data_IF_611036903303
#
_entry.id   IF_611036903303
#
_cell.length_a   1.000
_cell.length_b   1.000
_cell.length_c   1.000
_cell.angle_alpha   90.00
_cell.angle_beta   90.00
_cell.angle_gamma   90.00
#
_symmetry.space_group_name_H-M   'P 1'
#
loop_
_entity.id
_entity.type
_entity.pdbx_description
1 polymer ?
#
# COMPACT_ATOMS: atom_id res chain seq x y z
N UNK A 1 -5.60 -38.18 25.02
CA UNK A 1 -6.90 -37.25 24.75
C UNK A 1 -6.11 -35.74 24.32
N UNK A 2 -6.68 -35.20 23.08
CA UNK A 2 -6.27 -33.72 22.75
C UNK A 2 -7.07 -32.62 23.88
N UNK A 3 -6.07 -31.75 23.82
CA UNK A 3 -7.29 -30.80 25.18
C UNK A 3 -7.76 -29.70 24.32
N UNK A 4 -9.11 -29.14 25.00
CA UNK A 4 -9.75 -28.51 23.73
C UNK A 4 -8.93 -27.41 23.61
N UNK A 5 -7.97 -26.52 24.32
CA UNK A 5 -7.66 -26.13 23.82
C UNK A 5 -6.45 -26.13 22.71
N UNK A 6 -5.46 -27.31 22.32
CA UNK A 6 -5.31 -27.74 21.23
C UNK A 6 -6.32 -27.52 19.95
N UNK A 7 -7.21 -28.34 19.73
CA UNK A 7 -8.08 -28.15 19.36
C UNK A 7 -8.18 -27.01 18.23
N UNK A 8 -8.50 -25.95 19.11
CA UNK A 8 -8.64 -24.68 18.86
C UNK A 8 -7.60 -23.89 17.90
N UNK A 9 -6.71 -24.74 18.40
CA UNK A 9 -4.85 -24.23 17.79
C UNK A 9 -5.02 -25.03 16.58
N UNK A 10 -5.19 -25.82 16.49
CA UNK A 10 -5.32 -26.74 15.13
C UNK A 10 -6.01 -25.99 13.89
N UNK A 11 -6.97 -25.69 14.55
CA UNK A 11 -7.95 -24.96 13.90
C UNK A 11 -7.45 -23.51 12.87
N UNK A 12 -6.65 -22.66 14.00
CA UNK A 12 -6.52 -21.49 13.44
C UNK A 12 -5.17 -21.19 12.99
N UNK A 13 -4.44 -22.16 13.54
CA UNK A 13 -2.53 -22.29 12.83
C UNK A 13 -2.36 -23.38 11.84
N UNK A 14 -1.27 -23.30 11.24
CA UNK A 14 -0.08 -23.85 10.55
C UNK A 14 -0.18 -25.69 11.75
N UNK A 15 -0.28 -26.83 11.26
CA UNK A 15 -0.23 -27.97 12.39
C UNK A 15 1.31 -27.72 12.60
N UNK A 16 2.09 -27.64 11.74
CA UNK A 16 3.58 -27.58 12.46
C UNK A 16 3.94 -26.58 13.22
N UNK A 17 3.54 -25.56 13.84
CA UNK A 17 3.42 -24.28 14.50
C UNK A 17 2.53 -24.61 15.53
N UNK A 18 1.56 -25.69 15.90
CA UNK A 18 0.52 -25.45 17.07
C UNK A 18 1.06 -25.28 18.37
N UNK A 19 2.22 -26.09 18.88
CA UNK A 19 3.08 -26.82 19.71
C UNK A 19 3.53 -25.49 19.82
N UNK A 20 4.05 -25.16 19.25
CA UNK A 20 5.21 -23.89 19.79
C UNK A 20 4.25 -22.46 20.08
N UNK A 21 2.84 -22.36 19.27
CA UNK A 21 1.92 -21.54 19.59
C UNK A 21 1.42 -21.43 21.28
N UNK A 22 1.14 -22.57 21.09
CA UNK A 22 0.32 -23.10 22.62
C UNK A 22 1.59 -22.93 23.73
N UNK A 23 2.49 -23.50 23.68
CA UNK A 23 4.22 -23.09 24.48
C UNK A 23 4.30 -21.78 25.07
N UNK A 24 3.57 -20.78 23.93
CA UNK A 24 4.22 -19.17 23.79
C UNK A 24 2.83 -19.09 24.89
N UNK A 25 1.63 -19.19 24.06
CA UNK A 25 0.24 -18.84 25.16
C UNK A 25 0.33 -19.35 26.81
N UNK A 26 0.76 -20.39 26.71
CA UNK A 26 1.02 -21.27 28.26
C UNK A 26 1.78 -20.08 29.41
N UNK A 27 3.14 -20.01 28.64
CA UNK A 27 4.29 -19.70 29.34
C UNK A 27 4.12 -18.17 29.69
N UNK A 28 3.58 -17.77 28.76
CA UNK A 28 3.09 -15.87 29.39
C UNK A 28 1.75 -15.47 29.59
N UNK A 29 0.86 -16.52 30.32
CA UNK A 29 -0.47 -16.49 31.07
C UNK A 29 -1.59 -15.51 30.06
N UNK A 30 -1.36 -15.80 28.35
CA UNK A 30 -2.12 -15.16 27.65
C UNK A 30 -3.37 -14.87 27.67
N UNK A 31 -4.91 -14.55 27.60
CA UNK A 31 -5.86 -14.62 27.62
C UNK A 31 -6.01 -14.08 25.57
N UNK A 32 -6.19 -15.09 25.15
CA UNK A 32 -6.17 -15.13 24.30
C UNK A 32 -7.78 -15.44 23.34
N UNK A 33 -8.23 -15.10 22.78
CA UNK A 33 -9.27 -14.27 22.27
C UNK A 33 -9.37 -14.38 20.37
N UNK A 34 -10.59 -15.05 19.94
CA UNK A 34 -10.33 -15.01 18.26
C UNK A 34 -11.78 -14.41 18.32
N UNK A 35 -11.59 -13.24 17.22
CA UNK A 35 -12.21 -12.04 17.09
C UNK A 35 -13.30 -12.11 15.84
N UNK A 36 -14.39 -11.49 16.03
CA UNK A 36 -15.11 -10.90 14.48
C UNK A 36 -14.37 -10.04 13.56
N UNK A 37 -14.25 -10.59 12.52
CA UNK A 37 -13.81 -9.80 11.35
C UNK A 37 -13.57 -8.32 11.67
N UNK A 38 -12.56 -7.67 11.67
CA UNK A 38 -12.47 -6.06 11.94
C UNK A 38 -11.55 -5.97 10.29
N UNK A 39 -12.05 -4.76 9.56
CA UNK A 39 -11.46 -4.40 8.60
C UNK A 39 -10.46 -4.04 8.20
N UNK A 40 -9.96 -3.18 9.49
CA UNK A 40 -8.13 -1.75 9.49
C UNK A 40 -7.46 -3.08 10.45
N UNK A 41 -7.93 -3.92 11.40
CA UNK A 41 -6.92 -4.22 12.56
C UNK A 41 -7.26 -5.74 12.37
N UNK A 42 -6.06 -7.04 12.23
CA UNK A 42 -6.09 -7.74 12.74
C UNK A 42 -5.89 -8.76 13.86
N UNK A 43 -5.13 -8.13 14.36
CA UNK A 43 -4.44 -8.30 15.81
C UNK A 43 -4.30 -7.37 16.89
N UNK A 44 -4.29 -7.51 17.91
CA UNK A 44 -4.30 -6.39 18.88
C UNK A 44 -4.22 -6.94 20.40
N UNK A 45 -2.68 -7.03 20.63
CA UNK A 45 -2.55 -6.28 21.68
C UNK A 45 -2.88 -5.90 23.02
N UNK A 46 -3.48 -5.78 23.87
CA UNK A 46 -3.65 -4.95 25.36
C UNK A 46 -3.04 -5.35 26.78
N UNK A 47 -2.50 -4.38 27.49
CA UNK A 47 -2.45 -4.89 29.34
C UNK A 47 -3.33 -4.76 29.86
N UNK A 48 -4.03 -4.82 30.87
CA UNK A 48 -5.10 -4.12 31.50
C UNK A 48 -5.31 -5.08 32.71
N UNK A 49 -5.53 -4.77 33.34
CA UNK A 49 -5.57 -5.15 35.30
C UNK A 49 -4.58 -6.42 35.14
N UNK A 50 -3.40 -5.84 34.88
CA UNK A 50 -2.20 -7.41 34.79
C UNK A 50 -2.70 -8.09 34.31
N UNK A 51 -3.22 -8.43 33.07
CA UNK A 51 -3.57 -9.21 32.38
C UNK A 51 -3.17 -8.96 30.71
N UNK A 52 -2.51 -9.96 30.07
CA UNK A 52 -1.92 -9.86 29.02
C UNK A 52 -3.28 -9.97 27.98
N UNK A 53 -4.02 -9.51 26.70
CA UNK A 53 -4.66 -9.70 26.42
C UNK A 53 -4.41 -10.17 24.58
N UNK A 54 -4.50 -10.90 24.10
CA UNK A 54 -4.54 -10.87 22.47
C UNK A 54 -5.21 -11.36 21.90
N UNK A 55 -5.74 -10.52 20.52
CA UNK A 55 -6.92 -10.95 19.90
C UNK A 55 -6.60 -10.82 18.66
N UNK A 56 -6.90 -12.19 17.77
CA UNK A 56 -6.87 -12.19 16.55
C UNK A 56 -8.05 -12.48 15.91
N UNK A 57 -8.54 -11.47 14.34
CA UNK A 57 -9.38 -11.97 13.69
C UNK A 57 -9.52 -13.46 13.12
N UNK A 58 -10.43 -14.28 13.42
CA UNK A 58 -11.02 -15.75 13.59
C UNK A 58 -11.44 -15.99 11.84
N UNK A 59 -11.49 -14.90 10.79
CA UNK A 59 -11.43 -15.03 9.27
C UNK A 59 -9.75 -14.92 8.54
N UNK A 60 -8.97 -15.26 9.05
CA UNK A 60 -7.67 -15.03 8.65
C UNK A 60 -7.68 -16.47 7.93
N UNK A 61 -6.70 -16.82 6.92
CA UNK A 61 -6.01 -18.49 6.41
C UNK A 61 -5.01 -18.55 7.89
N UNK A 62 -4.80 -19.73 8.18
CA UNK A 62 -3.60 -20.29 8.96
C UNK A 62 -2.83 -19.03 9.28
N UNK A 63 -1.84 -19.03 8.06
CA UNK A 63 -0.28 -18.04 7.83
C UNK A 63 -0.53 -16.64 8.48
N UNK A 64 -1.63 -16.38 7.38
CA UNK A 64 -1.89 -14.83 8.33
C UNK A 64 -2.35 -14.82 9.52
N UNK A 65 -2.56 -15.84 10.23
CA UNK A 65 -3.48 -15.81 11.37
C UNK A 65 -1.92 -15.70 12.55
N UNK A 66 -1.19 -17.01 12.15
CA UNK A 66 0.70 -17.17 12.71
C UNK A 66 1.08 -15.84 12.97
N UNK A 67 1.17 -15.27 11.35
CA UNK A 67 1.84 -14.13 11.77
C UNK A 67 1.27 -12.95 12.56
N UNK A 68 -0.21 -13.05 12.81
CA UNK A 68 -0.50 -11.64 13.44
C UNK A 68 -0.49 -12.03 14.61
N UNK A 69 -0.57 -13.55 15.10
CA UNK A 69 -0.91 -13.71 16.25
C UNK A 69 0.87 -13.48 17.00
N UNK A 70 1.96 -13.68 16.59
CA UNK A 70 3.21 -13.67 16.55
C UNK A 70 3.86 -12.34 16.90
N UNK A 71 2.63 -11.52 15.82
CA UNK A 71 2.80 -9.66 16.11
C UNK A 71 2.84 -9.09 17.04
N UNK A 72 1.43 -9.87 17.56
CA UNK A 72 1.14 -9.34 19.04
C UNK A 72 1.99 -10.08 20.27
N UNK A 73 1.99 -10.92 20.01
CA UNK A 73 3.08 -11.71 21.52
C UNK A 73 4.74 -10.96 21.30
N UNK A 74 4.99 -10.44 19.93
CA UNK A 74 6.33 -9.31 20.42
C UNK A 74 6.06 -7.97 20.95
N UNK A 75 4.85 -7.55 20.83
CA UNK A 75 3.99 -6.21 21.55
C UNK A 75 4.29 -6.60 23.32
N UNK A 76 3.64 -8.04 23.58
CA UNK A 76 4.01 -8.52 24.77
C UNK A 76 5.60 -8.82 25.17
N UNK A 77 6.13 -9.36 24.25
CA UNK A 77 7.77 -9.81 24.78
C UNK A 77 7.68 -7.63 25.51
N UNK A 78 8.06 -7.48 24.54
CA UNK A 78 8.72 -5.75 24.72
C UNK A 78 8.34 -5.24 25.96
N UNK A 79 6.48 -5.22 26.37
CA UNK A 79 5.89 -4.52 27.13
C UNK A 79 6.55 -5.45 28.70
N UNK A 80 6.96 -6.48 28.85
CA UNK A 80 7.72 -7.58 29.65
C UNK A 80 8.93 -7.55 29.98
N UNK A 81 9.74 -6.92 28.73
CA UNK A 81 11.46 -6.81 28.78
C UNK A 81 11.35 -5.24 29.37
N UNK A 82 10.43 -4.10 29.08
CA UNK A 82 11.31 -2.82 29.12
C UNK A 82 10.12 -2.45 30.29
N UNK A 83 10.84 -1.64 31.20
CA UNK A 83 9.94 -0.61 32.38
C UNK A 83 9.66 0.53 31.69
N UNK A 84 10.38 0.75 30.76
CA UNK A 84 9.47 2.46 30.31
C UNK A 84 8.98 2.20 28.88
N UNK A 85 8.38 3.27 28.83
CA UNK A 85 7.17 3.63 27.14
C UNK A 85 8.34 3.63 26.41
N UNK A 86 8.13 2.43 25.44
CA UNK A 86 8.84 2.55 24.43
C UNK A 86 8.27 2.62 22.62
N UNK A 87 8.98 2.93 22.21
CA UNK A 87 8.37 3.62 20.58
C UNK A 87 7.63 2.07 19.92
N UNK A 88 6.15 2.19 19.69
CA UNK A 88 5.87 1.37 18.81
C UNK A 88 6.21 0.67 17.43
N UNK A 89 6.60 -0.24 17.40
CA UNK A 89 7.29 -1.07 16.60
C UNK A 89 8.79 -0.68 16.26
N UNK A 90 9.21 0.24 17.40
CA UNK A 90 10.53 0.55 17.81
C UNK A 90 11.72 -0.62 17.22
N UNK A 91 13.06 -0.70 17.75
CA UNK A 91 14.46 -1.14 17.46
C UNK A 91 13.76 -2.67 18.39
N UNK A 92 13.13 -2.27 19.61
CA UNK A 92 12.75 -3.60 20.98
C UNK A 92 11.83 -3.99 19.96
N UNK A 93 10.82 -3.79 19.35
CA UNK A 93 9.97 -4.86 19.05
C UNK A 93 10.21 -5.39 18.03
N UNK A 94 10.77 -4.61 17.16
CA UNK A 94 11.89 -5.20 16.05
C UNK A 94 12.30 -6.56 16.37
N UNK A 95 13.01 -6.37 17.13
CA UNK A 95 14.31 -7.35 17.67
C UNK A 95 13.15 -8.43 18.22
N UNK A 96 11.97 -8.60 18.96
CA UNK A 96 10.99 -9.30 19.73
C UNK A 96 10.36 -9.85 18.43
N UNK A 97 10.31 -9.39 17.52
CA UNK A 97 9.38 -9.54 16.28
C UNK A 97 10.08 -10.93 15.25
N UNK A 98 11.69 -10.21 15.18
CA UNK A 98 11.94 -11.57 14.35
C UNK A 98 12.70 -12.36 15.37
N UNK A 99 12.83 -12.61 16.60
CA UNK A 99 13.16 -13.89 17.42
C UNK A 99 12.09 -14.91 17.54
N UNK A 100 10.58 -13.91 17.52
CA UNK A 100 9.10 -14.85 18.04
C UNK A 100 9.11 -16.00 16.74
N UNK A 101 9.90 -15.00 15.68
CA UNK A 101 9.30 -15.64 14.08
C UNK A 101 10.16 -16.22 13.96
N UNK A 102 11.37 -16.59 14.10
CA UNK A 102 12.88 -17.48 13.87
C UNK A 102 12.03 -18.74 13.88
N UNK A 103 11.75 -19.53 15.00
CA UNK A 103 11.50 -21.11 14.82
C UNK A 103 9.83 -21.87 13.71
N UNK A 104 9.52 -20.54 13.42
CA UNK A 104 8.37 -20.58 12.21
C UNK A 104 8.98 -20.49 11.05
N UNK A 105 9.75 -20.15 11.07
CA UNK A 105 10.32 -19.44 9.00
C UNK A 105 10.97 -20.68 8.64
N UNK A 106 10.20 -21.91 8.39
CA UNK A 106 10.35 -23.16 7.73
C UNK A 106 9.60 -23.36 6.54
N UNK A 107 9.83 -24.24 5.17
CA UNK A 107 9.29 -24.64 4.52
C UNK A 107 8.09 -25.47 4.68
N UNK A 108 7.73 -26.35 5.55
CA UNK A 108 6.48 -26.94 6.25
C UNK A 108 5.49 -25.90 7.01
N UNK A 109 5.92 -24.73 7.70
CA UNK A 109 4.91 -24.06 7.70
C UNK A 109 4.47 -22.90 6.83
N UNK A 110 5.50 -22.69 5.97
CA UNK A 110 4.89 -21.61 4.77
C UNK A 110 5.33 -21.62 3.78
N UNK A 111 4.51 -21.96 2.73
CA UNK A 111 5.25 -22.17 1.06
C UNK A 111 6.12 -21.17 1.13
N UNK A 112 7.13 -21.67 0.13
CA UNK A 112 8.37 -20.99 -0.60
C UNK A 112 8.32 -19.11 -0.97
N UNK A 113 6.81 -18.94 -1.36
CA UNK A 113 6.61 -17.38 -1.72
C UNK A 113 6.30 -16.74 -0.69
N UNK A 114 5.94 -17.23 0.23
CA UNK A 114 5.34 -16.49 1.70
C UNK A 114 6.74 -16.43 2.87
N UNK A 115 7.27 -17.48 2.93
CA UNK A 115 8.56 -17.71 3.54
C UNK A 115 9.74 -16.70 2.62
N UNK A 116 9.95 -16.67 1.71
CA UNK A 116 11.26 -16.38 1.36
C UNK A 116 10.87 -14.08 1.40
N UNK A 117 9.28 -13.45 1.21
CA UNK A 117 8.82 -12.63 1.34
C UNK A 117 9.11 -11.98 3.22
N UNK A 118 8.65 -13.07 4.09
CA UNK A 118 8.84 -13.27 5.60
C UNK A 118 10.14 -13.02 5.76
N UNK A 119 11.03 -13.56 5.07
CA UNK A 119 12.67 -13.46 5.56
C UNK A 119 12.97 -12.11 5.35
N UNK A 120 13.00 -11.42 3.95
CA UNK A 120 12.76 -10.21 3.65
C UNK A 120 12.41 -9.45 4.77
N UNK A 121 11.41 -9.35 4.85
CA UNK A 121 10.31 -8.52 5.45
C UNK A 121 11.16 -8.30 7.20
N UNK A 122 11.45 -9.50 7.45
CA UNK A 122 12.15 -9.43 9.02
C UNK A 122 13.39 -8.55 9.08
N UNK A 123 13.72 -8.38 8.07
CA UNK A 123 14.89 -7.90 7.63
C UNK A 123 15.04 -6.15 8.22
N UNK A 124 13.89 -5.69 8.24
CA UNK A 124 13.72 -4.23 8.48
C UNK A 124 11.77 -4.35 8.75
N UNK A 125 11.52 -4.94 9.73
CA UNK A 125 9.60 -4.91 9.97
C UNK A 125 9.39 -3.96 9.81
N UNK A 126 7.96 -3.91 9.51
CA UNK A 126 7.07 -3.09 9.56
C UNK A 126 6.08 -2.78 10.05
N UNK A 127 5.69 -1.89 11.02
CA UNK A 127 4.17 -1.59 12.00
C UNK A 127 3.61 -2.16 11.50
N UNK A 128 2.64 -2.79 9.69
CA UNK A 128 2.04 -3.45 9.78
C UNK A 128 2.69 -4.59 8.44
N UNK A 129 1.85 -5.80 8.74
CA UNK A 129 2.24 -6.37 7.67
C UNK A 129 1.37 -6.20 6.02
N UNK A 130 0.71 -5.46 6.04
CA UNK A 130 -0.65 -4.84 5.41
C UNK A 130 0.36 -3.55 4.77
N UNK A 131 1.65 -3.13 4.93
CA UNK A 131 2.31 -2.42 4.11
C UNK A 131 3.06 -2.78 3.16
N UNK A 132 3.25 -4.17 3.50
CA UNK A 132 4.20 -4.74 2.32
C UNK A 132 3.37 -5.79 1.49
N UNK A 133 2.43 -4.77 0.17
CA UNK A 133 1.31 -5.35 0.16
C UNK A 133 1.25 -6.54 -0.94
N UNK A 134 3.03 -6.91 -0.49
CA UNK A 134 3.37 -8.19 -1.62
C UNK A 134 2.97 -9.40 -0.64
N UNK A 135 3.53 -9.25 0.37
CA UNK A 135 3.39 -10.30 1.74
C UNK A 135 2.35 -10.30 1.89
N UNK A 136 1.50 -9.55 2.05
CA UNK A 136 0.01 -9.02 2.83
C UNK A 136 -0.73 -10.27 1.79
N UNK A 137 -0.48 -9.50 0.39
CA UNK A 137 -1.45 -10.28 -0.98
C UNK A 137 -1.27 -11.92 -0.65
N UNK A 138 0.03 -12.51 -0.54
CA UNK A 138 0.37 -13.68 -0.41
C UNK A 138 -0.33 -14.84 0.98
N UNK A 139 0.12 -13.62 2.01
CA UNK A 139 -0.48 -14.31 3.88
C UNK A 139 -2.27 -14.42 3.60
N UNK A 140 -2.65 -13.14 2.76
CA UNK A 140 -4.63 -13.71 2.51
C UNK A 140 -4.55 -14.80 1.49
N UNK A 141 -3.97 -15.02 1.10
CA UNK A 141 -4.30 -16.14 -0.24
C UNK A 141 -4.86 -15.46 -1.48
N UNK A 142 -4.92 -13.99 -1.69
CA UNK A 142 -5.05 -13.23 -2.71
C UNK A 142 -3.42 -13.69 -2.87
N UNK A 143 -3.65 -15.16 -3.62
CA UNK A 143 -2.42 -15.68 -4.54
C UNK A 143 -1.89 -14.01 -5.31
N UNK A 144 -0.49 -13.78 -5.45
CA UNK A 144 0.37 -13.22 -6.68
C UNK A 144 -0.10 -14.28 -7.69
N UNK A 145 -0.73 -15.10 -8.20
CA UNK A 145 -1.00 -15.35 -9.26
C UNK A 145 -1.54 -13.92 -9.77
N UNK A 146 -0.34 -13.30 -10.18
CA UNK A 146 -1.36 -12.45 -11.59
C UNK A 146 -1.97 -13.01 -12.20
N UNK A 147 -3.28 -12.70 -11.81
CA UNK A 147 -4.96 -12.98 -12.61
C UNK A 147 -4.51 -12.32 -13.39
N UNK A 148 -3.80 -11.98 -14.54
CA UNK A 148 -4.20 -11.11 -15.70
C UNK A 148 -5.29 -11.27 -15.96
N UNK A 149 -6.27 -10.51 -15.08
CA UNK A 149 -7.14 -10.64 -15.98
C UNK A 149 -7.12 -9.94 -17.20
N UNK A 150 -7.63 -10.62 -18.52
CA UNK A 150 -7.60 -9.86 -19.51
C UNK A 150 -8.27 -8.11 -19.52
N UNK A 151 -7.01 -7.22 -19.70
CA UNK A 151 -7.39 -6.13 -20.05
C UNK A 151 -7.46 -5.35 -18.43
N UNK A 152 -6.31 -5.86 -17.77
CA UNK A 152 -6.02 -5.16 -16.54
C UNK A 152 -4.78 -5.11 -15.96
N UNK A 153 -3.99 -4.20 -15.52
CA UNK A 153 -2.72 -4.40 -14.95
C UNK A 153 -2.49 -3.45 -13.99
N UNK A 154 -1.18 -3.64 -13.00
CA UNK A 154 -1.23 -2.67 -12.25
C UNK A 154 -0.51 -1.29 -13.43
N UNK A 155 -1.08 -0.01 -12.16
CA UNK A 155 -0.37 1.13 -12.76
C UNK A 155 1.05 1.49 -12.90
N UNK A 156 1.80 0.55 -12.21
CA UNK A 156 3.46 0.13 -12.59
C UNK A 156 3.82 -0.55 -13.93
N UNK A 157 2.84 -1.33 -14.02
CA UNK A 157 2.75 -2.37 -15.25
C UNK A 157 2.76 -1.46 -16.78
N UNK A 158 2.41 -0.33 -16.79
CA UNK A 158 1.77 0.40 -17.81
C UNK A 158 2.90 1.46 -18.08
N UNK A 159 2.77 1.57 -19.83
CA UNK A 159 3.96 2.45 -19.96
C UNK A 159 3.27 3.67 -19.93
N UNK A 160 4.12 4.86 -20.08
CA UNK A 160 4.03 6.49 -19.85
C UNK A 160 2.86 6.77 -21.33
N UNK A 161 2.10 7.07 -21.32
CA UNK A 161 0.81 7.63 -21.95
C UNK A 161 -0.27 6.59 -22.18
N UNK A 162 -0.52 5.21 -21.69
CA UNK A 162 -1.12 4.33 -21.61
C UNK A 162 -2.40 4.55 -21.19
N UNK A 163 -3.65 4.85 -21.63
CA UNK A 163 -5.42 5.24 -20.99
C UNK A 163 -5.48 3.92 -20.21
N UNK A 164 -6.34 4.33 -19.29
CA UNK A 164 -6.94 3.24 -18.42
C UNK A 164 -8.18 4.17 -17.79
N UNK A 165 -9.18 2.92 -17.21
CA UNK A 165 -10.04 3.36 -16.02
C UNK A 165 -10.16 3.60 -14.69
N UNK A 166 -10.25 3.95 -13.80
CA UNK A 166 -10.08 3.70 -12.28
C UNK A 166 -11.51 4.29 -12.08
N UNK A 167 -12.52 3.12 -10.89
CA UNK A 167 -13.57 4.00 -10.19
C UNK A 167 -14.85 4.66 -11.58
N UNK A 168 -14.94 3.89 -12.47
CA UNK A 168 -15.26 4.57 -13.55
C UNK A 168 -15.32 5.85 -14.78
N UNK A 169 -13.74 6.32 -13.78
CA UNK A 169 -13.31 7.62 -14.34
C UNK A 169 -12.18 7.21 -15.53
N UNK A 170 -12.29 8.19 -16.23
CA UNK A 170 -10.61 7.72 -17.76
C UNK A 170 -9.37 8.84 -17.51
N UNK A 171 -8.21 8.16 -17.06
CA UNK A 171 -7.46 8.54 -16.84
C UNK A 171 -5.62 8.17 -18.12
N UNK A 172 -4.86 9.40 -18.30
CA UNK A 172 -3.68 8.81 -18.66
C UNK A 172 -2.54 8.93 -17.61
N UNK A 173 -1.84 7.61 -17.88
CA UNK A 173 -0.61 7.58 -17.19
C UNK A 173 0.48 8.38 -17.68
N UNK A 174 1.19 9.32 -16.88
CA UNK A 174 2.25 10.06 -17.33
C UNK A 174 3.48 9.57 -16.77
N UNK A 175 4.21 9.84 -15.49
CA UNK A 175 5.22 9.49 -15.11
C UNK A 175 5.18 8.68 -14.03
N UNK A 176 6.57 8.03 -13.85
CA UNK A 176 7.09 7.87 -12.26
C UNK A 176 7.55 8.85 -11.27
N UNK A 177 6.87 8.80 -10.05
CA UNK A 177 7.39 9.89 -9.21
C UNK A 177 8.48 8.78 -7.94
N UNK A 178 8.83 9.26 -7.48
CA UNK A 178 10.04 8.50 -5.95
C UNK A 178 8.75 7.34 -5.37
N UNK A 179 7.55 7.80 -5.49
CA UNK A 179 7.10 6.78 -4.20
C UNK A 179 5.41 6.31 -4.96
N UNK A 180 4.93 7.32 -6.01
CA UNK A 180 3.72 7.33 -6.66
C UNK A 180 3.89 7.51 -8.53
N UNK A 181 2.43 7.29 -8.67
CA UNK A 181 2.53 7.36 -10.06
C UNK A 181 2.05 8.43 -10.77
N UNK A 182 2.40 9.68 -11.28
CA UNK A 182 1.37 10.52 -11.82
C UNK A 182 0.62 10.53 -12.69
N UNK A 183 -0.46 10.47 -12.63
CA UNK A 183 -1.80 10.97 -14.10
C UNK A 183 -2.49 11.77 -14.34
N UNK A 184 -3.45 11.92 -15.01
CA UNK A 184 -3.83 13.29 -15.36
C UNK A 184 -5.38 12.69 -15.70
N UNK A 185 -6.70 13.18 -15.05
CA UNK A 185 -8.20 12.50 -15.43
C UNK A 185 -8.16 13.29 -17.31
N UNK A 186 -8.66 12.56 -17.74
CA UNK A 186 -8.91 12.68 -19.04
C UNK A 186 -10.08 13.91 -19.52
N UNK A 187 -10.98 14.43 -18.66
CA UNK A 187 -11.91 15.20 -18.89
C UNK A 187 -11.42 16.55 -18.31
N UNK A 188 -11.13 16.56 -16.70
CA UNK A 188 -10.68 17.45 -16.26
C UNK A 188 -9.49 17.74 -16.35
N UNK A 189 -8.07 17.21 -17.14
CA UNK A 189 -7.22 17.67 -16.95
C UNK A 189 -6.42 17.76 -15.27
N UNK A 190 -7.08 17.47 -14.49
CA UNK A 190 -6.63 17.50 -13.00
C UNK A 190 -5.69 15.74 -12.72
N UNK A 191 -4.31 16.62 -12.20
CA UNK A 191 -3.47 15.42 -11.93
C UNK A 191 -4.00 14.57 -10.34
N UNK A 192 -3.54 13.38 -10.68
CA UNK A 192 -3.86 12.44 -9.99
C UNK A 192 -3.04 11.70 -9.26
N UNK A 193 -2.44 11.27 -8.12
CA UNK A 193 -1.19 10.81 -8.01
C UNK A 193 -1.53 8.92 -7.07
N UNK A 194 -1.36 8.21 -8.38
CA UNK A 194 -1.59 6.82 -7.58
C UNK A 194 -0.49 6.01 -7.03
N UNK A 195 -1.11 5.07 -6.36
CA UNK A 195 0.12 4.09 -6.12
C UNK A 195 0.43 3.05 -6.81
N UNK A 196 1.61 2.45 -7.12
CA UNK A 196 2.64 1.74 -8.16
C UNK A 196 1.22 0.69 -8.11
N UNK A 197 0.94 -0.38 -7.16
CA UNK A 197 0.28 -1.28 -6.99
C UNK A 197 -0.92 -1.51 -7.07
N UNK A 198 -1.82 0.09 -7.37
CA UNK A 198 -3.32 0.29 -7.65
C UNK A 198 -3.02 -0.83 -9.36
N UNK A 199 -4.24 -1.24 -9.05
CA UNK A 199 -4.87 -2.32 -10.85
C UNK A 199 -6.05 -1.78 -11.01
N UNK A 200 -5.73 -1.28 -12.61
CA UNK A 200 -6.59 -0.50 -13.18
C UNK A 200 -6.99 -1.30 -14.71
N UNK A 201 -7.87 -0.80 -15.38
CA UNK A 201 -8.29 -1.38 -16.53
C UNK A 201 -7.81 -0.88 -17.42
N UNK A 202 -7.09 -1.23 -18.30
CA UNK A 202 -6.19 -0.73 -19.33
C UNK A 202 -6.76 -0.82 -20.65
N UNK A 203 -7.13 0.54 -21.14
CA UNK A 203 -8.03 1.18 -22.10
C UNK A 203 -7.36 0.72 -23.29
N UNK A 204 -7.68 0.65 -24.61
CA UNK A 204 -7.37 0.76 -26.00
C UNK A 204 -7.38 2.12 -26.16
N UNK A 205 -5.95 2.64 -27.19
CA UNK A 205 -6.06 3.99 -27.58
C UNK A 205 -7.08 4.23 -28.32
N UNK A 206 -8.24 5.38 -27.93
CA UNK A 206 -8.97 5.56 -28.83
C UNK A 206 -8.09 6.89 -29.54
N UNK A 207 -8.63 7.12 -30.83
CA UNK A 207 -8.75 8.78 -31.57
C UNK A 207 -8.43 9.70 -30.11
N UNK A 208 -9.65 9.87 -29.39
CA UNK A 208 -9.94 10.41 -28.40
C UNK A 208 -8.59 10.44 -27.75
N UNK A 209 -8.36 9.57 -26.90
CA UNK A 209 -6.96 9.64 -26.06
C UNK A 209 -5.85 9.81 -26.66
N UNK A 210 -5.56 9.27 -27.92
CA UNK A 210 -4.32 10.22 -29.05
C UNK A 210 -4.77 11.56 -28.73
N UNK A 211 -4.90 12.26 -29.62
CA UNK A 211 -5.73 13.65 -29.61
C UNK A 211 -5.38 13.80 -28.10
N UNK A 212 -5.96 13.49 -26.92
CA UNK A 212 -5.75 14.20 -25.47
C UNK A 212 -4.67 13.90 -25.38
N UNK A 213 -3.41 12.76 -25.73
CA UNK A 213 -1.93 12.82 -25.19
C UNK A 213 -1.49 13.86 -25.94
N UNK A 214 -1.69 13.90 -27.38
CA UNK A 214 -1.24 15.39 -28.01
C UNK A 214 -1.63 16.40 -27.50
N UNK A 215 -2.65 16.79 -26.94
CA UNK A 215 -2.83 18.13 -26.22
C UNK A 215 -2.39 18.41 -24.82
N UNK A 216 -1.24 17.77 -24.40
CA UNK A 216 0.08 17.96 -23.38
C UNK A 216 1.08 18.32 -23.99
N UNK A 217 1.73 19.69 -23.61
CA UNK A 217 3.10 19.73 -23.76
C UNK A 217 3.62 20.65 -22.62
N UNK A 218 4.84 20.59 -22.19
CA UNK A 218 5.59 21.36 -21.31
C UNK A 218 4.95 22.75 -21.31
N UNK A 219 4.70 23.68 -20.23
CA UNK A 219 4.47 24.68 -20.55
C UNK A 219 5.80 25.85 -20.78
N UNK A 220 6.62 25.69 -20.78
CA UNK A 220 8.04 25.63 -21.43
C UNK A 220 8.22 26.32 -22.68
N UNK A 221 7.43 24.88 -23.69
CA UNK A 221 7.67 25.27 -24.90
C UNK A 221 6.07 26.11 -25.70
N UNK A 222 5.72 26.46 -24.56
CA UNK A 222 4.41 27.39 -24.97
C UNK A 222 4.67 29.01 -25.07
N UNK A 223 3.93 29.52 -26.36
CA UNK A 223 4.50 30.90 -26.94
C UNK A 223 3.81 31.68 -25.60
N UNK A 224 3.93 33.20 -25.49
CA UNK A 224 3.00 33.99 -24.63
C UNK A 224 1.74 34.58 -25.73
N UNK A 225 1.03 34.46 -25.00
CA UNK A 225 -0.31 34.95 -25.79
C UNK A 225 -1.36 33.04 -25.46
N UNK A 226 -0.40 32.10 -25.76
CA UNK A 226 -1.12 31.16 -25.63
C UNK A 226 -1.98 30.74 -24.69
N UNK A 227 -3.11 29.93 -24.15
CA UNK A 227 -3.81 29.47 -23.12
C UNK A 227 -3.80 27.98 -23.02
N UNK A 228 -3.30 27.64 -21.63
CA UNK A 228 -3.79 26.33 -20.98
C UNK A 228 -4.50 25.87 -19.72
N UNK A 229 -4.65 24.26 -19.90
CA UNK A 229 -5.39 24.43 -18.61
C UNK A 229 -4.40 23.76 -17.52
N UNK A 230 -4.58 23.82 -16.33
CA UNK A 230 -3.47 23.14 -15.18
C UNK A 230 -5.16 23.40 -14.47
N UNK A 231 -4.82 22.19 -13.85
CA UNK A 231 -5.80 21.75 -12.49
C UNK A 231 -7.43 22.39 -12.57
N UNK A 232 -8.07 22.39 -13.65
CA UNK A 232 -9.40 22.11 -14.11
C UNK A 232 -9.96 23.45 -14.34
N UNK A 233 -8.25 24.93 -13.96
CA UNK A 233 -8.25 26.32 -14.71
C UNK A 233 -7.65 26.66 -15.72
N UNK A 234 -7.93 27.84 -15.95
CA UNK A 234 -7.68 28.25 -17.97
C UNK A 234 -6.16 29.44 -17.49
N UNK A 235 -5.22 29.33 -17.97
CA UNK A 235 -4.61 30.01 -17.82
C UNK A 235 -3.70 31.21 -19.07
N UNK A 236 -3.52 32.17 -19.22
CA UNK A 236 -2.79 32.37 -20.06
C UNK A 236 -1.34 33.44 -20.29
N UNK A 237 -0.37 32.94 -20.55
CA UNK A 237 1.04 33.30 -20.59
C UNK A 237 1.15 34.74 -21.10
N UNK A 238 1.31 34.97 -20.19
CA UNK A 238 2.25 36.54 -20.00
C UNK A 238 3.50 36.76 -20.55
N UNK A 239 4.53 36.49 -19.80
CA UNK A 239 6.00 36.54 -19.90
C UNK A 239 6.88 35.12 -19.33
N UNK A 240 7.91 35.04 -19.50
CA UNK A 240 8.69 34.28 -19.12
C UNK A 240 9.92 35.12 -17.43
N UNK A 241 9.74 34.18 -16.73
CA UNK A 241 11.11 34.89 -15.72
C UNK A 241 11.46 33.68 -14.92
N UNK A 242 13.34 33.95 -15.45
CA UNK A 242 14.16 32.90 -15.13
C UNK A 242 13.68 30.97 -15.60
N UNK A 243 13.53 30.39 -14.51
CA UNK A 243 13.35 29.00 -15.64
C UNK A 243 11.35 28.44 -15.32
N UNK A 244 10.89 29.84 -14.91
CA UNK A 244 8.79 29.61 -14.99
C UNK A 244 8.71 30.89 -16.16
N UNK A 245 7.05 30.26 -15.91
CA UNK A 245 6.39 31.16 -16.65
C UNK A 245 5.26 31.65 -15.90
N UNK A 246 5.21 32.79 -16.44
CA UNK A 246 4.23 33.90 -15.53
C UNK A 246 2.60 33.61 -16.59
N UNK A 247 1.90 33.22 -15.96
CA UNK A 247 0.01 33.02 -16.74
C UNK A 247 -0.48 33.72 -15.68
N UNK A 248 -1.34 34.39 -16.56
CA UNK A 248 -2.68 34.78 -15.60
C UNK A 248 -3.79 33.98 -15.80
N UNK A 249 -4.29 34.04 -14.55
CA UNK A 249 -5.73 32.95 -15.10
C UNK A 249 -6.84 33.60 -15.54
N UNK A 250 -7.23 33.16 -16.38
CA UNK A 250 -8.73 33.79 -17.36
C UNK A 250 -9.36 34.21 -16.48
N UNK A 251 -9.89 35.15 -16.38
CA UNK A 251 -11.30 36.04 -15.39
C UNK A 251 -10.46 36.33 -14.24
N UNK A 252 -9.52 36.39 -14.28
CA UNK A 252 -8.65 36.90 -13.14
C UNK A 252 -7.79 38.01 -13.25
N UNK A 253 -7.45 38.67 -12.29
CA UNK A 253 -6.16 39.74 -11.95
C UNK A 253 -4.99 38.57 -11.75
N UNK A 254 -4.92 37.45 -11.01
CA UNK A 254 -3.95 37.14 -10.27
C UNK A 254 -2.96 36.28 -11.24
N UNK A 255 -1.73 36.43 -11.20
CA UNK A 255 -0.20 36.05 -11.66
C UNK A 255 -0.11 34.77 -11.05
N UNK A 256 0.17 33.59 -11.70
CA UNK A 256 0.68 32.48 -11.40
C UNK A 256 2.26 32.21 -12.08
N UNK A 257 2.85 31.34 -11.30
CA UNK A 257 4.37 30.85 -11.82
C UNK A 257 4.51 29.53 -11.84
N UNK A 258 4.59 29.18 -13.30
CA UNK A 258 4.54 27.72 -13.17
C UNK A 258 6.10 27.39 -13.87
N UNK A 259 6.80 25.98 -13.59
CA UNK A 259 7.90 25.12 -14.01
C UNK A 259 7.69 25.00 -15.31
N UNK A 260 8.80 25.60 -15.90
CA UNK A 260 8.84 25.10 -17.42
C UNK A 260 8.73 23.63 -18.08
N UNK A 261 9.15 22.75 -16.78
CA UNK A 261 8.48 21.53 -17.14
C UNK A 261 7.04 20.85 -16.80
N UNK A 262 5.94 21.83 -16.01
CA UNK A 262 5.02 21.47 -16.15
C UNK A 262 4.54 20.97 -17.43
N UNK A 263 3.74 19.73 -17.11
CA UNK A 263 2.98 19.17 -18.28
C UNK A 263 2.07 20.28 -18.09
N UNK A 264 0.84 20.61 -19.23
CA UNK A 264 -0.76 21.42 -19.61
C UNK A 264 -1.00 20.63 -20.24
N UNK A 265 -2.69 20.94 -20.40
CA UNK A 265 -3.07 20.61 -21.49
C UNK A 265 -3.20 22.09 -22.45
N UNK A 266 -2.67 22.25 -23.66
CA UNK A 266 -3.04 23.39 -24.54
C UNK A 266 -5.02 23.31 -24.90
N UNK A 267 -5.17 24.79 -25.06
CA UNK A 267 -6.35 24.99 -25.48
C UNK A 267 -6.32 25.73 -27.17
N UNK A 268 -6.57 25.07 -28.02
CA UNK A 268 -6.64 25.07 -29.40
C UNK A 268 -7.78 26.75 -29.32
N UNK A 269 -7.75 27.69 -29.59
CA UNK A 269 -9.05 28.41 -29.94
C UNK A 269 -9.29 28.60 -31.73
#
# INVERSE_FOLDING_TARGET
>A
MISKEEEVFKKYFPEPSVAYCLHIWKSHSIQFTISKPRKSIFGVYRFKNSIHQISVNGDLNPHAFLVTFLHEVAHLLVRKSQSRRVQPHGKEWQNAFREIMQPVLIEEIFPKPILSHLIRHLEKPSATTCSDETLYGLLMGKATQKIEIPGWSSIAGLSEGTPFSYGGRHFLRLRQLRKRIECIHEETGTFYRFHPEVHVKVESHTDKSLKFQQSFIQVGDLNQGNVFRSQGRKFKIKSRAGRKVLALEVGSSTIFAFPYSLLVQTIEF
#
